data_IF_995082663522
#
_entry.id   IF_995082663522
#
_cell.length_a   1.000
_cell.length_b   1.000
_cell.length_c   1.000
_cell.angle_alpha   90.00
_cell.angle_beta   90.00
_cell.angle_gamma   90.00
#
_symmetry.space_group_name_H-M   'P 1'
#
loop_
_entity.id
_entity.type
_entity.pdbx_description
1 polymer ?
#
# COMPACT_ATOMS: atom_id res chain seq x y z
N UNK A 1 14.88 14.07 -15.48
CA UNK A 1 13.67 14.40 -15.31
C UNK A 1 13.12 13.86 -13.61
N UNK A 2 13.56 14.52 -13.07
CA UNK A 2 13.49 14.49 -11.53
C UNK A 2 11.83 14.11 -10.91
N UNK A 3 10.88 13.00 -11.06
CA UNK A 3 10.09 13.13 -9.79
C UNK A 3 10.32 12.44 -8.63
N UNK A 4 11.60 12.74 -7.99
CA UNK A 4 11.47 12.36 -6.07
C UNK A 4 10.66 13.37 -5.22
N UNK A 5 9.52 12.84 -5.17
CA UNK A 5 8.41 13.15 -4.31
C UNK A 5 9.06 12.29 -3.25
N UNK A 6 9.43 12.97 -2.17
CA UNK A 6 10.03 12.52 -0.88
C UNK A 6 8.54 12.10 -0.27
N UNK A 7 8.35 11.12 0.11
CA UNK A 7 7.06 10.57 0.98
C UNK A 7 7.65 11.51 2.23
N UNK A 8 6.65 12.25 2.80
CA UNK A 8 6.64 12.63 4.15
C UNK A 8 5.65 11.95 4.59
N UNK A 9 5.45 11.98 5.91
CA UNK A 9 4.90 11.38 6.97
C UNK A 9 4.67 12.44 8.23
N UNK A 10 3.05 12.88 8.35
CA UNK A 10 3.55 13.60 10.04
C UNK A 10 4.39 14.85 9.24
N UNK A 11 3.93 15.42 8.16
CA UNK A 11 5.04 16.55 7.64
C UNK A 11 6.26 16.73 7.77
N UNK A 12 6.86 15.65 8.41
CA UNK A 12 8.15 15.06 8.25
C UNK A 12 8.29 14.39 6.82
N UNK A 13 9.85 14.65 6.58
CA UNK A 13 10.23 13.01 5.33
C UNK A 13 10.59 12.07 6.26
N UNK A 14 10.62 11.02 5.19
CA UNK A 14 10.94 9.32 5.93
C UNK A 14 12.03 9.30 5.78
N UNK A 15 13.47 8.96 6.57
CA UNK A 15 14.89 8.76 6.27
C UNK A 15 15.07 7.31 5.79
N UNK A 16 14.25 6.21 6.60
CA UNK A 16 14.44 5.05 6.73
C UNK A 16 13.20 4.35 7.17
N UNK A 17 12.78 3.06 6.91
CA UNK A 17 12.17 2.05 7.86
C UNK A 17 12.80 1.13 7.66
N UNK A 18 11.96 0.34 8.19
CA UNK A 18 12.43 -1.16 8.73
C UNK A 18 11.39 -1.93 9.31
N UNK A 19 10.74 -3.14 8.95
CA UNK A 19 9.43 -3.69 9.91
C UNK A 19 9.78 -5.37 9.78
N UNK A 20 9.52 -5.73 10.89
CA UNK A 20 9.74 -7.34 10.73
C UNK A 20 8.59 -7.75 11.24
N UNK A 21 8.31 -9.10 11.52
CA UNK A 21 7.46 -9.83 12.39
C UNK A 21 8.47 -10.84 13.58
N UNK A 22 7.65 -10.50 14.80
CA UNK A 22 7.81 -11.00 16.32
C UNK A 22 7.07 -11.71 16.68
N UNK A 23 6.69 -12.70 17.20
CA UNK A 23 6.11 -13.55 17.76
C UNK A 23 5.82 -12.89 19.61
N UNK A 24 4.65 -12.36 19.48
CA UNK A 24 4.58 -11.99 21.04
C UNK A 24 4.35 -12.97 22.02
N UNK A 25 5.30 -12.72 22.82
CA UNK A 25 5.38 -14.11 23.97
C UNK A 25 3.67 -14.16 24.98
N UNK A 26 3.24 -13.30 25.51
CA UNK A 26 2.10 -13.50 25.68
C UNK A 26 1.14 -13.96 24.98
N UNK A 27 0.88 -13.43 23.71
CA UNK A 27 -0.39 -13.82 22.82
C UNK A 27 0.21 -15.03 22.21
N UNK A 28 1.29 -15.51 22.01
CA UNK A 28 1.39 -16.21 21.26
C UNK A 28 1.07 -16.18 19.33
N UNK A 29 1.14 -14.83 19.26
CA UNK A 29 0.68 -14.15 18.27
C UNK A 29 1.60 -13.69 17.31
N UNK A 30 1.79 -13.78 15.93
CA UNK A 30 2.83 -13.22 15.21
C UNK A 30 2.43 -11.59 15.02
N UNK A 31 2.98 -10.63 15.74
CA UNK A 31 2.77 -9.34 15.59
C UNK A 31 3.90 -8.09 15.18
N UNK A 32 3.51 -7.62 13.95
CA UNK A 32 4.10 -6.67 13.18
C UNK A 32 5.16 -5.55 14.09
N UNK A 33 6.13 -5.61 14.53
CA UNK A 33 7.12 -4.30 15.13
C UNK A 33 8.14 -3.43 13.77
N UNK A 34 8.33 -2.33 14.16
CA UNK A 34 9.48 -1.91 13.57
C UNK A 34 9.50 -0.83 13.74
N UNK A 35 10.54 0.23 12.78
CA UNK A 35 10.62 1.56 12.86
C UNK A 35 10.61 2.75 12.05
N UNK A 36 10.10 3.58 11.70
CA UNK A 36 10.38 4.50 10.41
C UNK A 36 10.80 5.43 11.17
N UNK A 37 11.98 6.00 10.39
CA UNK A 37 13.22 7.19 11.05
C UNK A 37 12.84 8.71 10.23
N UNK A 38 12.47 9.60 10.64
CA UNK A 38 12.36 10.48 9.79
C UNK A 38 12.95 11.81 10.06
N UNK A 39 13.04 12.71 9.42
CA UNK A 39 13.88 13.76 9.52
C UNK A 39 13.95 14.36 11.32
N UNK A 40 14.58 14.93 11.80
CA UNK A 40 14.91 15.82 12.76
C UNK A 40 15.12 15.24 14.01
N UNK A 41 15.51 13.69 13.54
CA UNK A 41 16.00 12.35 14.47
C UNK A 41 14.64 11.69 15.09
N UNK A 42 13.37 12.17 15.18
CA UNK A 42 12.08 11.10 15.47
C UNK A 42 11.87 10.04 14.70
N UNK A 43 11.74 9.40 15.71
CA UNK A 43 11.13 7.81 14.76
C UNK A 43 9.66 7.01 15.26
N UNK A 44 9.06 6.74 14.41
CA UNK A 44 8.00 5.98 15.15
C UNK A 44 7.84 4.54 14.87
N UNK A 45 7.82 4.09 16.13
CA UNK A 45 7.69 2.93 16.70
C UNK A 45 6.42 2.32 16.40
N UNK A 46 6.37 1.29 15.56
CA UNK A 46 5.17 0.49 15.35
C UNK A 46 5.41 -1.18 16.18
N UNK A 47 4.65 -1.34 17.63
CA UNK A 47 4.27 -2.19 17.94
C UNK A 47 3.11 -2.65 18.24
N UNK A 48 2.46 -3.92 18.39
CA UNK A 48 1.37 -4.57 18.42
C UNK A 48 -0.09 -3.62 17.98
N UNK A 49 0.31 -3.52 16.83
CA UNK A 49 -0.62 -2.49 15.99
C UNK A 49 -0.76 -0.83 16.59
N UNK A 50 0.00 -0.55 17.29
CA UNK A 50 0.20 0.96 17.96
C UNK A 50 1.50 1.41 17.37
N UNK A 51 1.38 3.02 16.91
CA UNK A 51 2.21 3.55 16.15
C UNK A 51 2.75 4.96 17.05
N UNK A 52 4.06 4.67 18.39
CA UNK A 52 4.02 5.75 19.01
C UNK A 52 5.47 6.06 18.15
N UNK A 53 5.59 7.81 18.57
CA UNK A 53 6.31 8.59 18.12
C UNK A 53 7.22 8.64 19.52
N UNK A 54 8.76 8.75 18.85
CA UNK A 54 9.86 8.68 19.77
C UNK A 54 10.49 9.77 19.58
N UNK A 55 11.29 10.73 20.47
CA UNK A 55 12.15 11.98 20.30
C UNK A 55 13.27 11.23 20.32
N UNK A 56 14.42 11.97 19.68
CA UNK A 56 15.52 11.96 19.51
C UNK A 56 15.84 10.94 20.93
N UNK A 57 15.67 11.21 22.16
CA UNK A 57 16.09 10.39 23.16
C UNK A 57 15.53 9.31 23.49
N UNK A 58 14.58 9.03 22.83
CA UNK A 58 13.86 7.42 22.29
C UNK A 58 12.58 7.65 23.43
N UNK A 59 12.06 9.14 23.71
CA UNK A 59 11.18 8.81 25.11
C UNK A 59 9.83 9.17 24.37
N UNK A 60 8.74 8.37 24.52
CA UNK A 60 7.44 8.75 23.56
C UNK A 60 6.54 10.10 23.91
N UNK A 61 6.95 10.77 22.83
CA UNK A 61 5.96 12.26 22.13
C UNK A 61 4.57 11.92 22.14
N UNK A 62 4.23 10.67 21.44
CA UNK A 62 2.88 10.65 21.29
C UNK A 62 2.75 9.52 20.72
N UNK A 63 1.14 9.24 20.08
CA UNK A 63 0.47 8.11 19.32
C UNK A 63 0.06 8.67 18.29
N UNK A 64 0.44 7.78 16.60
CA UNK A 64 -0.26 8.13 15.44
C UNK A 64 -1.71 7.49 16.11
N UNK A 65 -2.86 8.22 16.28
CA UNK A 65 -4.12 7.57 15.84
C UNK A 65 -5.02 7.56 14.82
N UNK A 66 -5.45 6.26 14.41
CA UNK A 66 -6.73 5.60 13.48
C UNK A 66 -7.25 7.08 12.37
N UNK A 67 -7.52 7.92 13.19
CA UNK A 67 -7.58 9.09 12.42
C UNK A 67 -6.96 9.88 12.08
N UNK A 68 -5.54 10.16 11.99
CA UNK A 68 -4.88 10.90 11.40
C UNK A 68 -4.30 9.73 10.13
N UNK A 69 -4.07 10.73 9.04
CA UNK A 69 -3.45 10.40 7.66
C UNK A 69 -2.15 9.31 7.83
N UNK A 70 -1.36 9.78 8.40
CA UNK A 70 -0.06 9.03 8.45
C UNK A 70 -0.56 7.76 9.24
N UNK A 71 -1.55 6.72 9.87
CA UNK A 71 -2.35 6.00 10.49
C UNK A 71 -2.14 5.23 8.93
N UNK A 72 -3.02 5.35 8.08
CA UNK A 72 -2.86 4.90 6.85
C UNK A 72 -2.09 4.82 5.55
N UNK A 73 -0.74 5.92 6.29
CA UNK A 73 0.42 5.73 4.84
C UNK A 73 1.05 4.16 5.45
N UNK A 74 1.62 4.59 6.95
CA UNK A 74 2.09 3.52 7.92
C UNK A 74 1.60 2.07 7.52
N UNK A 75 0.63 2.13 7.67
CA UNK A 75 -0.03 1.02 7.12
C UNK A 75 0.25 0.26 5.59
N UNK A 76 -0.27 1.27 4.82
CA UNK A 76 0.50 0.87 3.65
C UNK A 76 2.26 0.56 3.43
N UNK A 77 2.45 1.29 4.21
CA UNK A 77 4.88 1.29 4.07
C UNK A 77 4.38 -0.70 4.68
N UNK A 78 3.76 -0.59 5.86
CA UNK A 78 3.94 -2.13 6.43
C UNK A 78 3.52 -2.97 5.16
N UNK A 79 2.25 -2.88 4.73
CA UNK A 79 1.87 -4.32 3.76
C UNK A 79 2.76 -4.16 2.38
N UNK A 80 3.54 -3.02 1.70
CA UNK A 80 4.26 -3.19 0.95
C UNK A 80 5.53 -3.46 1.37
N UNK A 81 6.18 -3.69 2.51
CA UNK A 81 7.15 -4.20 2.89
C UNK A 81 7.45 -5.42 3.21
N UNK A 82 5.68 -6.08 3.45
CA UNK A 82 6.23 -7.69 4.13
C UNK A 82 5.30 -8.15 2.16
N UNK A 83 4.67 -7.62 1.45
CA UNK A 83 4.94 -7.99 -0.04
C UNK A 83 5.86 -8.19 -0.53
N UNK A 84 7.00 -6.97 -0.75
CA UNK A 84 8.23 -7.06 -1.49
C UNK A 84 8.66 -8.31 -0.54
N UNK A 85 9.29 -7.98 0.89
CA UNK A 85 10.25 -9.13 1.05
C UNK A 85 9.46 -10.88 0.77
N UNK A 86 7.97 -10.85 0.47
CA UNK A 86 7.74 -12.10 -0.46
C UNK A 86 8.11 -12.58 -1.37
N UNK A 87 8.46 -11.54 -2.22
CA UNK A 87 9.08 -11.30 -3.58
C UNK A 87 10.41 -12.48 -3.58
N UNK A 88 11.25 -12.68 -2.72
CA UNK A 88 12.11 -13.65 -2.78
C UNK A 88 11.26 -15.35 -3.47
N UNK A 89 10.31 -15.23 -3.38
CA UNK A 89 9.55 -16.79 -3.73
C UNK A 89 8.36 -15.69 -4.26
N UNK A 90 8.25 -16.22 -6.07
CA UNK A 90 7.06 -15.87 -6.36
C UNK A 90 6.01 -15.19 -6.84
N UNK A 91 5.78 -14.27 -8.01
CA UNK A 91 5.00 -12.96 -8.53
C UNK A 91 3.93 -13.48 -8.26
N UNK A 92 2.77 -14.17 -7.76
CA UNK A 92 1.71 -14.77 -8.10
C UNK A 92 0.44 -13.66 -7.87
N UNK A 93 0.72 -12.72 -7.31
CA UNK A 93 -0.52 -11.72 -7.08
C UNK A 93 0.17 -10.64 -8.44
N UNK A 94 0.97 -10.19 -8.98
CA UNK A 94 1.01 -9.27 -9.81
C UNK A 94 0.71 -9.48 -11.24
N UNK A 95 0.63 -10.42 -11.16
CA UNK A 95 -0.41 -11.48 -13.18
C UNK A 95 -1.49 -11.62 -12.63
N UNK A 96 -1.84 -11.82 -11.32
CA UNK A 96 -3.69 -11.94 -11.02
C UNK A 96 -4.42 -10.70 -11.27
N UNK A 97 -3.70 -9.30 -11.08
CA UNK A 97 -4.76 -8.13 -11.13
C UNK A 97 -4.43 -7.39 -12.22
N UNK A 98 -3.50 -7.89 -12.87
CA UNK A 98 -2.89 -7.52 -14.49
C UNK A 98 -4.65 -7.79 -15.58
N UNK A 99 -4.15 -10.02 -15.02
CA UNK A 99 -5.21 -10.69 -15.65
C UNK A 99 -6.62 -9.98 -15.79
N UNK A 100 -6.83 -9.72 -14.02
CA UNK A 100 -8.55 -9.53 -14.30
C UNK A 100 -8.58 -7.97 -14.64
N UNK A 101 -7.80 -7.56 -14.90
CA UNK A 101 -8.17 -6.06 -15.37
C UNK A 101 -8.52 -6.10 -16.47
N UNK A 102 -7.62 -6.66 -17.43
CA UNK A 102 -7.50 -7.29 -18.80
C UNK A 102 -8.69 -8.27 -19.43
N UNK A 103 -8.83 -9.22 -18.56
CA UNK A 103 -10.03 -9.89 -18.47
C UNK A 103 -11.55 -9.32 -18.40
N UNK A 104 -11.60 -8.73 -17.41
CA UNK A 104 -12.71 -7.12 -17.29
C UNK A 104 -12.44 -6.68 -18.78
N UNK A 105 -11.49 -6.19 -19.32
CA UNK A 105 -11.79 -5.27 -20.33
C UNK A 105 -12.08 -5.61 -21.75
N UNK A 106 -11.62 -7.41 -21.81
CA UNK A 106 -11.90 -8.12 -22.92
C UNK A 106 -13.38 -8.67 -22.66
N UNK A 107 -13.64 -8.98 -21.63
CA UNK A 107 -15.48 -9.36 -21.51
C UNK A 107 -16.37 -8.27 -22.18
N UNK A 108 -16.00 -6.71 -21.13
CA UNK A 108 -16.58 -5.56 -21.75
C UNK A 108 -15.89 -5.20 -23.18
N UNK A 109 -15.53 -5.58 -23.58
CA UNK A 109 -15.37 -5.96 -25.22
C UNK A 109 -16.36 -6.92 -26.49
N UNK A 110 -15.92 -7.90 -25.85
CA UNK A 110 -16.59 -9.14 -26.53
C UNK A 110 -18.52 -8.97 -26.15
N UNK A 111 -18.99 -8.57 -24.96
CA UNK A 111 -20.46 -8.08 -24.94
C UNK A 111 -20.67 -7.01 -25.63
N UNK A 112 -19.92 -5.94 -26.25
CA UNK A 112 -19.95 -4.45 -26.83
C UNK A 112 -19.97 -5.06 -28.06
N UNK A 113 -19.48 -6.08 -28.81
CA UNK A 113 -19.58 -6.81 -30.04
C UNK A 113 -20.59 -7.48 -30.50
N UNK A 114 -20.98 -8.03 -29.07
CA UNK A 114 -22.51 -8.93 -29.39
C UNK A 114 -23.20 -7.67 -29.53
N UNK A 115 -23.73 -7.06 -29.02
CA UNK A 115 -24.67 -6.11 -29.09
C UNK A 115 -24.58 -5.63 -29.99
N UNK A 116 -23.26 -4.85 -30.85
CA UNK A 116 -23.62 -4.49 -32.53
C UNK A 116 -23.46 -5.59 -33.44
N UNK A 117 -23.46 -6.83 -32.99
CA UNK A 117 -24.18 -7.80 -34.04
C UNK A 117 -25.75 -8.37 -34.14
N UNK A 118 -25.98 -7.84 -32.72
CA UNK A 118 -27.67 -7.84 -32.56
C UNK A 118 -28.62 -6.55 -33.11
N UNK A 119 -27.61 -5.86 -33.70
CA UNK A 119 -28.10 -4.58 -33.65
C UNK A 119 -28.39 -3.42 -32.65
N UNK A 120 -28.21 -3.74 -31.53
CA UNK A 120 -28.66 -3.10 -30.19
C UNK A 120 -27.53 -1.57 -29.80
N UNK A 121 -26.77 -1.76 -30.59
CA UNK A 121 -26.00 -0.41 -30.83
C UNK A 121 -24.82 -0.20 -32.02
N UNK A 122 -24.68 1.00 -32.66
CA UNK A 122 -24.41 1.38 -33.76
C UNK A 122 -22.99 1.36 -33.63
N UNK A 123 -21.98 0.84 -34.48
CA UNK A 123 -20.46 0.64 -34.86
C UNK A 123 -19.99 1.92 -34.63
N UNK A 124 -20.38 3.24 -35.10
CA UNK A 124 -20.21 4.57 -34.66
C UNK A 124 -20.18 5.33 -33.44
N UNK A 125 -21.06 4.12 -32.50
CA UNK A 125 -21.22 4.83 -31.38
C UNK A 125 -19.97 4.48 -30.37
N UNK A 126 -19.53 2.88 -30.37
CA UNK A 126 -18.72 2.29 -29.42
C UNK A 126 -17.17 3.02 -29.81
N UNK A 127 -16.82 3.87 -30.93
CA UNK A 127 -15.25 3.86 -31.36
C UNK A 127 -15.47 5.58 -30.65
N UNK A 128 -16.15 6.27 -30.72
CA UNK A 128 -16.35 8.05 -30.38
C UNK A 128 -16.32 8.22 -29.18
N UNK A 129 -16.46 6.95 -28.34
CA UNK A 129 -16.57 7.45 -26.69
C UNK A 129 -14.74 6.96 -26.22
N UNK A 130 -13.80 6.74 -26.93
CA UNK A 130 -12.45 6.19 -26.44
C UNK A 130 -11.63 7.20 -26.09
#
# INVERSE_FOLDING_TARGET
>A
MEAKVQKTILGKKIRSFDFYKQTDYRTNKEMIHGFVWLEDGERIHVIRGQYHILNNLGQVSGIVLKSNPGYKQIKRMIARWFQTYRKGGKSFFRERVSTLREACQQAQYSLNIKMIERGQISFNHYFTAS
#
